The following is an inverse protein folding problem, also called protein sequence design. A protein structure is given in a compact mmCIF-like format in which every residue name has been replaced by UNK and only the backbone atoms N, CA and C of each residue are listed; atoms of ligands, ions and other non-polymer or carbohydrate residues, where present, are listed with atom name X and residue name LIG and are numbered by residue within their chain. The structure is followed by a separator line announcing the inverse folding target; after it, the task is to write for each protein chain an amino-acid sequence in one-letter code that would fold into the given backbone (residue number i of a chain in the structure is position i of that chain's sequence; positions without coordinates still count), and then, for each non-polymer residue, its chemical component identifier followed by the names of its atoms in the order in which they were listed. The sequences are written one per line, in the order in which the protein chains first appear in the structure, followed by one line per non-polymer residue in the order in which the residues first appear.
data_IF_893317624331
#
_entry.id   IF_893317624331
#
_cell.length_a   1.000
_cell.length_b   1.000
_cell.length_c   1.000
_cell.angle_alpha   90.00
_cell.angle_beta   90.00
_cell.angle_gamma   90.00
#
_symmetry.space_group_name_H-M   'P 1'
#
loop_
_entity.id
_entity.type
_entity.pdbx_description
1 polymer ?
#
# COMPACT_ATOMS: atom_id res chain seq x y z
N UNK A 1 -2.42 17.56 22.74
CA UNK A 1 -2.28 19.02 21.48
C UNK A 1 -3.27 17.98 20.32
N UNK A 2 -4.50 18.55 20.02
CA UNK A 2 -5.46 18.50 19.12
C UNK A 2 -5.16 19.10 17.76
N UNK A 3 -4.62 18.72 16.91
CA UNK A 3 -3.94 18.95 15.95
C UNK A 3 -5.62 19.33 15.02
N UNK A 4 -5.38 20.84 15.30
CA UNK A 4 -6.92 21.42 13.87
C UNK A 4 -6.56 20.62 12.58
N UNK A 5 -7.14 19.60 12.60
CA UNK A 5 -7.03 18.50 11.17
C UNK A 5 -7.76 19.55 10.41
N UNK A 6 -7.13 20.21 9.37
CA UNK A 6 -7.78 20.84 8.55
C UNK A 6 -7.20 19.28 7.03
N UNK A 7 -8.17 19.37 6.06
CA UNK A 7 -7.52 17.72 5.34
C UNK A 7 -6.83 18.96 4.26
N UNK A 8 -6.19 18.58 3.28
CA UNK A 8 -6.29 19.32 1.75
C UNK A 8 -7.41 18.69 1.33
N UNK A 9 -7.49 19.64 0.36
CA UNK A 9 -8.44 19.67 -0.93
C UNK A 9 -8.19 19.37 -1.93
N UNK A 10 -8.21 17.72 -2.85
CA UNK A 10 -7.74 17.66 -3.81
C UNK A 10 -8.40 18.51 -4.86
N UNK A 11 -7.35 18.79 -5.90
CA UNK A 11 -7.73 19.65 -6.78
C UNK A 11 -7.28 19.15 -8.32
N UNK A 12 -6.75 17.81 -8.03
CA UNK A 12 -6.73 16.54 -9.39
C UNK A 12 -7.78 15.84 -8.81
N UNK A 13 -7.24 14.59 -9.70
CA UNK A 13 -8.26 13.44 -9.70
C UNK A 13 -7.60 12.20 -8.71
N UNK A 14 -8.44 11.93 -8.11
CA UNK A 14 -8.25 10.27 -7.63
C UNK A 14 -9.23 9.00 -8.27
N UNK A 15 -8.09 7.99 -8.58
CA UNK A 15 -8.79 6.90 -9.20
C UNK A 15 -8.94 5.64 -7.96
N UNK A 16 -10.26 6.06 -8.20
CA UNK A 16 -11.00 4.32 -7.28
C UNK A 16 -10.50 3.34 -7.80
N UNK A 17 -9.70 2.05 -7.00
CA UNK A 17 -9.27 0.87 -7.27
C UNK A 17 -9.35 -0.04 -6.12
N UNK A 18 -10.25 -1.28 -6.86
CA UNK A 18 -10.46 -2.49 -5.59
C UNK A 18 -9.40 -3.05 -6.25
N UNK A 19 -8.54 -3.54 -5.21
CA UNK A 19 -7.49 -3.87 -4.86
C UNK A 19 -7.28 -5.89 -4.95
N UNK A 20 -8.24 -6.04 -3.43
CA UNK A 20 -8.03 -7.01 -2.46
C UNK A 20 -9.60 -7.75 -2.75
N UNK A 21 -9.89 -9.25 -1.79
CA UNK A 21 -11.00 -9.84 -1.69
C UNK A 21 -11.58 -9.14 -0.61
N UNK A 22 -12.91 -9.18 -0.16
CA UNK A 22 -13.77 -8.66 0.77
C UNK A 22 -13.18 -9.41 2.28
N UNK A 23 -12.60 -8.48 3.08
CA UNK A 23 -12.31 -9.07 4.57
C UNK A 23 -13.43 -9.16 5.88
N UNK A 24 -13.80 -7.82 5.74
CA UNK A 24 -14.75 -7.91 6.91
C UNK A 24 -16.45 -8.60 5.99
N UNK A 25 -16.86 -9.44 6.77
CA UNK A 25 -18.06 -10.11 6.45
C UNK A 25 -19.10 -9.95 6.84
N UNK A 26 -18.91 -9.16 8.23
CA UNK A 26 -19.97 -8.54 9.00
C UNK A 26 -19.56 -7.34 10.40
N UNK A 27 -20.55 -7.05 11.27
CA UNK A 27 -19.89 -5.92 11.98
C UNK A 27 -18.74 -6.71 13.42
N UNK A 28 -18.86 -7.98 13.15
CA UNK A 28 -17.75 -8.94 14.20
C UNK A 28 -16.78 -10.00 13.30
N UNK A 29 -17.53 -10.59 12.06
CA UNK A 29 -17.14 -11.75 11.63
C UNK A 29 -15.85 -11.13 10.65
N UNK A 30 -14.43 -11.75 10.18
CA UNK A 30 -13.61 -11.29 9.44
C UNK A 30 -12.95 -12.60 9.01
N UNK A 31 -12.32 -12.38 7.70
CA UNK A 31 -11.75 -13.67 7.26
C UNK A 31 -10.36 -12.94 6.83
N UNK A 32 -9.08 -13.64 6.93
CA UNK A 32 -8.19 -13.42 6.71
C UNK A 32 -7.13 -14.65 6.43
N UNK A 33 -6.64 -14.86 5.23
CA UNK A 33 -5.44 -15.86 5.21
C UNK A 33 -6.37 -17.44 5.43
N UNK A 34 -7.36 -17.14 4.68
CA UNK A 34 -8.39 -18.47 4.26
C UNK A 34 -8.93 -19.24 6.30
N UNK A 35 -9.16 -18.05 7.17
CA UNK A 35 -8.91 -18.06 8.46
C UNK A 35 -10.26 -17.21 9.27
N UNK A 36 -11.34 -17.72 9.44
CA UNK A 36 -12.52 -17.00 10.05
C UNK A 36 -12.59 -16.53 11.31
N UNK A 37 -12.19 -15.37 11.41
CA UNK A 37 -12.14 -14.48 13.36
C UNK A 37 -13.41 -14.02 13.69
N UNK A 38 -13.69 -13.92 14.63
CA UNK A 38 -14.92 -13.11 15.28
C UNK A 38 -13.93 -11.52 16.07
N UNK A 39 -14.00 -10.33 16.47
CA UNK A 39 -13.62 -9.06 16.80
C UNK A 39 -15.11 -8.78 17.50
N UNK A 40 -15.23 -9.19 18.89
CA UNK A 40 -16.95 -8.66 19.85
C UNK A 40 -16.38 -7.86 20.48
N UNK A 41 -15.09 -8.31 21.23
CA UNK A 41 -14.16 -7.52 22.49
C UNK A 41 -13.15 -6.62 21.83
N UNK A 42 -12.90 -6.16 22.80
CA UNK A 42 -11.42 -5.32 22.53
C UNK A 42 -10.18 -6.24 22.47
N UNK A 43 -10.16 -6.77 23.68
CA UNK A 43 -9.21 -8.09 23.30
C UNK A 43 -9.04 -9.00 22.27
N UNK A 44 -10.13 -9.08 21.40
CA UNK A 44 -10.11 -9.76 20.14
C UNK A 44 -8.88 -9.04 18.98
N UNK A 45 -8.95 -8.01 19.09
CA UNK A 45 -8.12 -7.03 18.08
C UNK A 45 -6.16 -7.93 18.47
N UNK A 46 -5.90 -8.02 19.72
CA UNK A 46 -4.99 -8.82 19.93
C UNK A 46 -4.82 -9.94 21.03
N UNK A 47 -5.88 -10.76 20.37
CA UNK A 47 -5.82 -12.05 20.95
C UNK A 47 -4.41 -13.22 20.75
N UNK A 48 -4.39 -13.71 21.82
CA UNK A 48 -2.67 -14.72 21.61
C UNK A 48 -3.20 -15.95 20.75
N UNK A 49 -4.28 -16.51 20.85
CA UNK A 49 -4.51 -17.56 20.33
C UNK A 49 -4.53 -17.59 18.82
N UNK A 50 -4.44 -16.19 18.43
CA UNK A 50 -4.34 -15.91 16.94
C UNK A 50 -3.07 -15.73 16.47
N UNK A 51 -2.64 -16.35 15.43
CA UNK A 51 -1.41 -16.16 14.67
C UNK A 51 -0.69 -14.64 14.24
N UNK A 52 0.22 -14.00 14.53
CA UNK A 52 0.81 -13.14 14.74
C UNK A 52 0.35 -12.11 13.01
N UNK A 53 0.62 -12.81 11.95
CA UNK A 53 0.33 -12.70 10.70
C UNK A 53 -0.97 -12.27 10.31
N UNK A 54 -2.12 -13.14 11.22
CA UNK A 54 -3.38 -12.67 10.81
C UNK A 54 -4.11 -11.60 11.67
N UNK A 55 -3.41 -11.25 13.08
CA UNK A 55 -4.00 -10.79 13.91
C UNK A 55 -2.88 -9.00 12.94
N UNK A 56 -1.90 -9.43 12.34
CA UNK A 56 -1.63 -8.09 11.55
C UNK A 56 -2.61 -7.70 9.84
N UNK A 57 -2.98 -8.65 9.42
CA UNK A 57 -4.18 -8.41 8.37
C UNK A 57 -5.56 -7.76 8.94
N UNK A 58 -5.54 -8.03 10.31
CA UNK A 58 -6.62 -7.65 11.41
C UNK A 58 -6.77 -6.17 11.33
N UNK A 59 -5.45 -5.54 11.23
CA UNK A 59 -5.24 -3.90 11.97
C UNK A 59 -4.82 -3.30 9.96
N UNK A 60 -4.69 -3.83 9.00
CA UNK A 60 -4.30 -3.42 7.82
C UNK A 60 -5.54 -2.58 7.58
N UNK A 61 -7.08 -3.02 7.69
CA UNK A 61 -7.86 -2.60 6.64
C UNK A 61 -8.26 -2.26 5.40
N UNK A 62 -7.42 -3.64 4.72
CA UNK A 62 -7.34 -3.88 3.10
C UNK A 62 -8.77 -3.99 2.87
N UNK A 63 -9.95 -4.44 3.41
CA UNK A 63 -11.76 -4.32 3.13
C UNK A 63 -11.74 -2.58 2.33
N UNK A 64 -11.32 -1.72 2.97
CA UNK A 64 -11.68 -0.85 2.95
C UNK A 64 -11.20 -0.20 1.40
N UNK A 65 -10.53 -1.46 0.62
CA UNK A 65 -10.07 -0.99 -0.85
C UNK A 65 -10.33 -2.33 -1.68
N UNK A 66 -11.31 -3.23 -1.26
CA UNK A 66 -11.52 -4.17 -1.60
C UNK A 66 -12.87 -4.47 -2.67
N UNK A 67 -12.47 -5.14 -3.57
CA UNK A 67 -13.90 -5.53 -4.60
C UNK A 67 -14.99 -5.03 -3.80
N UNK A 68 -16.34 -4.33 -4.64
CA UNK A 68 -17.49 -3.68 -3.89
C UNK A 68 -17.49 -2.99 -2.56
N UNK A 69 -16.20 -2.58 -1.97
CA UNK A 69 -16.34 -1.52 -0.97
C UNK A 69 -16.99 -0.81 -0.89
N UNK A 70 -17.52 0.18 -1.97
CA UNK A 70 -18.29 1.22 -2.46
C UNK A 70 -19.78 0.95 -1.78
N UNK A 71 -20.18 -0.74 -1.83
CA UNK A 71 -21.71 -0.78 -1.55
C UNK A 71 -21.29 -0.87 -0.48
N UNK A 72 -20.57 -1.23 0.63
CA UNK A 72 -20.17 -1.79 2.34
C UNK A 72 -19.99 -0.36 3.12
N UNK A 73 -19.63 0.65 2.33
CA UNK A 73 -19.52 1.96 3.36
C UNK A 73 -19.26 2.63 4.61
N UNK A 74 -21.18 1.80 5.06
CA UNK A 74 -21.63 1.70 6.74
C UNK A 74 -20.95 0.79 6.99
N UNK A 75 -20.79 -0.63 6.79
CA UNK A 75 -20.11 -1.41 7.80
C UNK A 75 -18.50 -0.84 7.69
N UNK A 76 -17.53 -0.38 6.48
CA UNK A 76 -16.32 -0.05 6.55
C UNK A 76 -16.22 0.56 7.92
N UNK A 77 -17.29 2.13 7.92
CA UNK A 77 -16.88 3.00 8.81
C UNK A 77 -17.28 2.87 10.57
N UNK A 78 -18.24 1.71 10.75
CA UNK A 78 -18.34 1.20 11.91
C UNK A 78 -17.03 0.68 12.42
N UNK A 79 -16.42 -0.26 11.71
CA UNK A 79 -14.99 -1.11 11.42
C UNK A 79 -13.95 -0.20 12.30
N UNK A 80 -14.15 1.25 11.26
CA UNK A 80 -13.06 2.40 11.79
C UNK A 80 -13.35 2.54 12.96
N UNK A 81 -14.26 2.89 13.58
CA UNK A 81 -14.91 3.83 14.97
C UNK A 81 -14.43 2.52 15.87
N UNK A 82 -15.11 1.50 15.31
CA UNK A 82 -14.57 0.10 16.70
C UNK A 82 -13.13 0.17 16.83
N UNK A 83 -12.31 0.35 15.80
CA UNK A 83 -10.81 0.26 15.90
C UNK A 83 -10.54 1.73 16.90
N UNK A 84 -11.09 2.06 16.51
CA UNK A 84 -10.17 4.01 17.20
C UNK A 84 -10.84 4.05 18.66
N UNK A 85 -12.16 2.85 18.81
CA UNK A 85 -12.26 2.82 20.46
C UNK A 85 -11.62 2.44 21.17
N UNK A 86 -11.75 0.80 20.66
CA UNK A 86 -10.55 -0.45 20.78
C UNK A 86 -9.17 -0.63 21.18
N UNK A 87 -8.72 0.15 20.26
CA UNK A 87 -7.30 0.63 20.27
C UNK A 87 -7.02 1.58 20.06
N UNK A 88 -7.07 2.46 21.82
CA UNK A 88 -6.32 4.13 21.76
C UNK A 88 -5.02 3.62 21.75
N UNK A 89 -3.55 4.29 21.61
CA UNK A 89 -2.26 4.15 21.26
C UNK A 89 -1.38 4.07 22.85
N UNK A 90 -1.88 4.19 24.04
CA UNK A 90 -1.47 4.25 25.06
C UNK A 90 -1.95 2.76 25.36
N UNK A 91 -2.36 1.82 25.10
CA UNK A 91 -2.34 0.46 25.22
C UNK A 91 -1.60 -0.39 24.13
N UNK A 92 -0.99 0.26 23.28
CA UNK A 92 -0.02 -0.46 22.12
C UNK A 92 -0.46 -1.65 21.59
N UNK A 93 -0.15 -2.69 21.68
CA UNK A 93 -0.47 -3.65 20.68
C UNK A 93 -0.30 -3.86 18.95
N UNK A 94 -0.62 -4.79 18.46
CA UNK A 94 -0.54 -5.01 17.07
C UNK A 94 -0.64 -4.50 15.63
N UNK A 95 -1.54 -3.33 16.37
CA UNK A 95 -2.24 -2.20 15.39
C UNK A 95 -1.13 -0.92 15.42
N UNK A 96 -0.18 -1.02 16.93
CA UNK A 96 0.27 0.26 16.43
C UNK A 96 2.10 0.17 16.28
N UNK A 97 2.21 -1.01 15.71
CA UNK A 97 3.59 -1.24 15.29
C UNK A 97 3.63 -0.70 13.74
N UNK A 98 4.67 -0.25 13.81
CA UNK A 98 4.92 1.26 12.68
C UNK A 98 4.68 0.48 10.95
N UNK A 99 4.37 -1.38 10.91
CA UNK A 99 4.07 -1.91 9.53
C UNK A 99 2.69 -2.03 9.03
N UNK A 100 2.00 -2.57 10.38
CA UNK A 100 0.36 -2.14 10.64
C UNK A 100 -0.24 -0.59 10.65
N UNK A 101 0.76 0.36 11.36
CA UNK A 101 0.22 1.87 11.26
C UNK A 101 0.37 2.23 9.57
N UNK A 102 1.25 1.60 9.35
CA UNK A 102 1.87 2.32 7.76
C UNK A 102 0.63 1.51 6.73
N UNK A 103 0.09 0.87 6.92
CA UNK A 103 -1.18 0.43 6.16
C UNK A 103 -2.43 0.80 5.74
N UNK A 104 -2.63 0.89 7.27
CA UNK A 104 -3.49 1.39 7.46
C UNK A 104 -4.04 2.84 7.52
N UNK A 105 -3.08 3.62 7.73
CA UNK A 105 -2.72 5.17 7.18
C UNK A 105 -2.94 5.05 5.86
N UNK A 106 -2.18 4.47 4.93
CA UNK A 106 -2.61 4.67 3.42
C UNK A 106 -3.93 3.90 3.13
N UNK A 107 -4.53 2.95 3.87
CA UNK A 107 -5.76 2.15 3.88
C UNK A 107 -7.31 3.48 3.59
N UNK A 108 -7.16 3.48 5.14
CA UNK A 108 -8.07 4.92 5.46
C UNK A 108 -7.83 5.75 4.56
N UNK A 109 -6.88 6.80 3.82
CA UNK A 109 -7.06 7.79 3.47
C UNK A 109 -7.47 7.39 1.82
N UNK A 110 -7.28 6.33 1.72
CA UNK A 110 -7.48 5.62 -0.18
C UNK A 110 -9.25 5.97 0.02
N UNK A 111 -9.50 5.22 1.06
CA UNK A 111 -10.94 4.86 1.31
C UNK A 111 -11.85 6.39 1.43
N UNK A 112 -11.49 7.36 2.12
CA UNK A 112 -11.70 8.64 2.67
C UNK A 112 -11.77 9.27 1.24
N UNK A 113 -10.48 9.43 -0.12
CA UNK A 113 -10.23 9.53 -1.19
C UNK A 113 -11.42 9.30 -2.15
N UNK A 114 -11.99 7.78 -2.04
CA UNK A 114 -12.67 7.05 -2.87
C UNK A 114 -14.36 7.06 -1.94
N UNK A 115 -14.44 8.17 -1.37
CA UNK A 115 -15.84 8.27 -0.75
C UNK A 115 -16.38 7.55 0.43
N UNK A 116 -15.75 7.37 1.17
CA UNK A 116 -16.11 6.90 1.96
C UNK A 116 -16.03 8.33 3.09
N UNK A 117 -17.54 8.13 3.71
CA UNK A 117 -17.36 9.47 4.72
C UNK A 117 -16.65 9.66 6.30
N UNK A 118 -16.25 10.54 6.64
CA UNK A 118 -15.54 10.62 8.19
C UNK A 118 -16.24 11.53 8.59
N UNK A 119 -15.54 11.63 9.70
CA UNK A 119 -15.59 12.68 10.78
C UNK A 119 -14.53 13.24 11.85
N UNK A 120 -14.24 14.34 12.50
CA UNK A 120 -13.40 14.72 12.97
C UNK A 120 -12.46 13.76 13.70
N UNK A 121 -13.00 12.54 14.03
CA UNK A 121 -12.25 11.43 15.14
C UNK A 121 -11.35 10.89 14.77
N UNK A 122 -12.05 10.69 12.93
CA UNK A 122 -11.32 9.41 12.38
C UNK A 122 -10.08 10.54 11.73
N UNK A 123 -10.15 12.20 11.45
CA UNK A 123 -8.88 12.55 11.47
C UNK A 123 -7.78 12.81 12.12
N UNK A 124 -8.44 12.89 13.05
CA UNK A 124 -7.89 13.13 14.38
C UNK A 124 -7.09 11.68 14.81
N UNK A 125 -7.55 11.05 14.48
CA UNK A 125 -7.07 9.27 15.21
C UNK A 125 -6.10 9.37 13.95
N UNK A 126 -6.22 9.49 12.66
CA UNK A 126 -5.11 9.44 11.02
C UNK A 126 -3.93 10.08 11.66
N UNK A 127 -3.85 11.29 11.76
CA UNK A 127 -3.01 12.66 12.34
C UNK A 127 -2.11 11.35 13.27
N UNK A 128 -2.90 11.40 14.44
CA UNK A 128 -1.88 10.69 15.88
C UNK A 128 -1.23 9.05 15.21
N UNK A 129 -2.00 8.42 14.25
CA UNK A 129 -1.31 7.17 13.92
C UNK A 129 0.14 7.69 13.10
N UNK A 130 -0.22 8.76 11.78
CA UNK A 130 1.29 9.26 11.20
C UNK A 130 2.37 10.01 12.32
N UNK A 131 1.85 10.46 13.37
CA UNK A 131 2.69 11.28 14.55
C UNK A 131 3.41 9.60 15.13
N UNK A 132 2.37 8.87 15.46
CA UNK A 132 3.32 7.67 16.41
C UNK A 132 4.48 6.98 15.14
N UNK A 133 4.13 7.04 14.04
CA UNK A 133 5.26 6.50 12.83
C UNK A 133 6.20 7.01 12.56
N UNK A 134 5.92 8.59 12.29
CA UNK A 134 6.89 9.29 12.20
C UNK A 134 8.58 8.98 13.27
N UNK A 135 8.01 8.91 14.69
CA UNK A 135 8.70 8.76 15.84
C UNK A 135 9.55 7.40 15.67
N UNK A 136 8.95 6.31 15.42
CA UNK A 136 9.05 5.07 15.36
C UNK A 136 9.61 4.12 13.71
N UNK A 137 10.23 4.56 12.87
CA UNK A 137 10.07 4.63 11.79
C UNK A 137 11.13 2.77 11.74
N UNK A 138 10.94 2.27 11.02
CA UNK A 138 11.98 0.21 10.66
C UNK A 138 13.16 0.53 9.93
N UNK A 139 14.17 1.95 10.51
CA UNK A 139 14.87 1.91 9.89
C UNK A 139 16.11 0.75 9.52
N UNK A 140 15.99 0.10 10.51
CA UNK A 140 17.08 -1.09 11.27
C UNK A 140 16.47 -2.45 10.34
N UNK A 141 15.36 -2.46 9.44
CA UNK A 141 14.72 -3.62 8.62
C UNK A 141 15.40 -3.39 7.41
N UNK A 142 15.96 -4.51 6.85
CA UNK A 142 15.78 -5.12 5.59
C UNK A 142 14.29 -4.62 4.77
N UNK A 143 14.49 -4.60 3.05
CA UNK A 143 13.36 -5.37 2.49
C UNK A 143 12.40 -3.92 2.24
N UNK A 144 10.84 -4.21 2.43
CA UNK A 144 10.12 -3.09 2.15
C UNK A 144 9.50 -2.29 3.28
N UNK A 145 9.70 -2.36 4.75
CA UNK A 145 9.10 -1.90 5.82
C UNK A 145 9.05 -0.38 5.72
N UNK A 146 11.01 0.19 5.27
CA UNK A 146 11.13 1.15 5.73
C UNK A 146 10.42 2.18 4.39
N UNK A 147 10.44 0.96 3.53
CA UNK A 147 9.55 2.14 2.03
C UNK A 147 8.01 2.02 2.47
N UNK A 148 7.34 1.38 2.57
CA UNK A 148 6.11 1.45 3.23
C UNK A 148 5.76 2.32 4.28
N UNK A 149 6.66 2.67 5.28
CA UNK A 149 6.93 3.62 6.53
C UNK A 149 6.77 4.82 5.90
N UNK A 150 7.51 5.40 3.99
CA UNK A 150 7.62 6.88 3.60
C UNK A 150 6.56 6.73 3.05
N UNK A 151 5.91 5.77 2.10
CA UNK A 151 4.40 5.72 1.70
C UNK A 151 3.79 6.28 2.55
N UNK A 152 3.55 5.76 3.93
CA UNK A 152 2.52 5.99 5.03
C UNK A 152 2.74 7.58 5.43
N UNK A 153 3.80 8.07 4.95
CA UNK A 153 3.75 9.20 5.97
C UNK A 153 3.90 10.96 4.58
N UNK A 154 4.02 9.99 3.33
CA UNK A 154 3.91 10.80 2.23
C UNK A 154 2.10 10.98 1.99
N UNK A 155 1.19 9.76 2.49
CA UNK A 155 0.19 9.78 2.31
C UNK A 155 -0.58 10.71 3.45
N UNK A 156 -0.08 10.36 4.97
CA UNK A 156 -0.82 11.52 5.62
C UNK A 156 -0.12 12.82 5.46
N UNK A 157 1.51 13.38 5.16
CA UNK A 157 1.72 14.50 4.98
C UNK A 157 0.92 15.56 3.83
N UNK A 158 0.61 14.23 2.79
CA UNK A 158 -0.50 15.19 1.68
C UNK A 158 -1.62 15.76 1.84
N UNK A 159 -2.58 14.08 2.38
CA UNK A 159 -3.81 14.65 2.75
C UNK A 159 -4.05 15.58 3.99
N UNK A 160 -3.53 15.34 5.01
CA UNK A 160 -3.58 16.65 6.52
C UNK A 160 -2.75 17.46 6.11
N UNK A 161 -3.23 18.64 6.45
CA UNK A 161 -2.36 20.21 6.53
C UNK A 161 -1.98 20.23 8.10
N UNK A 162 -0.87 21.63 8.21
CA UNK A 162 -0.36 21.60 9.12
C UNK A 162 0.90 21.29 9.22
N UNK A 163 1.83 21.98 9.83
CA UNK A 163 3.45 21.99 9.97
C UNK A 163 3.56 20.32 10.32
N UNK A 164 2.85 19.87 11.18
CA UNK A 164 3.27 18.16 11.52
C UNK A 164 3.30 17.26 10.08
N UNK A 165 2.27 18.06 9.12
CA UNK A 165 2.10 17.18 8.05
C UNK A 165 3.04 17.05 7.03
N UNK A 166 3.37 18.64 6.81
CA UNK A 166 4.26 19.04 5.98
C UNK A 166 5.98 18.33 6.42
N UNK A 167 6.14 18.20 7.92
CA UNK A 167 7.33 17.38 8.20
C UNK A 167 7.25 15.65 7.96
N UNK A 168 6.36 15.35 8.39
CA UNK A 168 6.01 13.82 7.57
C UNK A 168 6.08 14.10 6.11
N UNK A 169 5.91 14.84 5.08
CA UNK A 169 6.19 14.56 4.10
C UNK A 169 7.05 14.67 3.71
N UNK A 170 7.84 14.99 4.12
CA UNK A 170 9.38 16.00 3.84
C UNK A 170 10.16 14.70 4.66
N UNK A 171 9.84 13.68 5.26
CA UNK A 171 10.90 12.79 5.79
C UNK A 171 10.72 11.87 5.12
N UNK A 172 9.14 11.36 4.79
CA UNK A 172 9.06 10.70 3.81
C UNK A 172 8.96 10.19 2.28
N UNK A 173 9.05 11.44 2.06
CA UNK A 173 10.08 11.66 0.57
C UNK A 173 11.37 11.61 0.73
N UNK A 174 12.36 12.20 1.42
CA UNK A 174 13.74 11.89 2.06
C UNK A 174 14.00 10.56 1.95
N UNK A 175 13.17 9.63 2.16
CA UNK A 175 13.37 7.94 2.50
C UNK A 175 12.67 7.57 0.90
N UNK A 176 11.86 8.04 0.72
CA UNK A 176 11.23 7.03 -0.57
C UNK A 176 11.68 7.19 -2.03
N UNK A 177 12.55 8.80 -1.52
CA UNK A 177 13.43 8.95 -3.32
C UNK A 177 14.79 8.06 -3.07
N UNK A 178 15.93 7.43 -1.59
CA UNK A 178 16.53 6.67 -1.75
C UNK A 178 16.43 5.12 -1.35
N UNK A 179 15.05 5.19 -1.22
CA UNK A 179 14.78 3.71 -1.42
C UNK A 179 14.61 2.93 -2.58
N UNK A 180 13.72 4.25 -3.23
CA UNK A 180 13.20 3.47 -4.62
C UNK A 180 14.55 3.12 -5.47
N UNK A 181 16.23 4.26 -5.12
CA UNK A 181 16.90 3.70 -5.95
C UNK A 181 17.66 2.51 -5.28
N UNK A 182 17.28 1.65 -4.17
CA UNK A 182 17.94 0.48 -3.65
C UNK A 182 17.28 -0.66 -4.00
N UNK A 183 15.85 -0.28 -4.01
CA UNK A 183 15.21 -1.44 -4.07
C UNK A 183 14.32 -1.94 -5.49
N UNK A 184 15.14 -0.91 -6.93
CA UNK A 184 14.45 -1.31 -7.80
C UNK A 184 15.75 -1.41 -8.68
N UNK A 185 15.73 -2.23 -9.35
CA UNK A 185 17.11 -3.00 -9.84
C UNK A 185 17.09 -2.24 -11.44
N UNK A 186 18.02 -1.91 -12.55
CA UNK A 186 18.20 -1.44 -13.52
C UNK A 186 17.48 -1.85 -14.41
N UNK A 187 16.96 -3.06 -14.99
CA UNK A 187 15.74 -3.63 -15.73
C UNK A 187 14.17 -3.63 -15.15
N UNK A 188 13.91 -3.45 -14.23
CA UNK A 188 12.86 -2.94 -13.53
C UNK A 188 12.35 -3.75 -12.48
N UNK A 189 13.26 -5.31 -12.46
CA UNK A 189 12.81 -5.80 -10.91
C UNK A 189 13.27 -5.60 -9.67
N UNK A 190 12.62 -6.15 -8.61
CA UNK A 190 12.58 -6.06 -7.05
C UNK A 190 13.62 -6.12 -6.87
N UNK A 191 14.35 -5.61 -5.94
CA UNK A 191 15.66 -6.40 -5.15
C UNK A 191 15.91 -7.66 -4.82
N UNK A 192 14.36 -7.34 -4.28
CA UNK A 192 14.51 -9.29 -3.50
C UNK A 192 13.90 -10.55 -4.41
N UNK A 193 13.97 -9.83 -5.60
CA UNK A 193 13.90 -11.34 -6.81
C UNK A 193 12.37 -12.12 -6.69
N UNK A 194 11.15 -11.86 -5.75
CA UNK A 194 10.15 -12.59 -5.99
C UNK A 194 9.03 -11.59 -6.34
N UNK A 195 8.25 -12.34 -7.41
CA UNK A 195 7.08 -11.95 -8.15
C UNK A 195 6.36 -11.11 -6.94
N UNK A 196 6.06 -11.49 -5.78
CA UNK A 196 5.24 -10.96 -5.03
C UNK A 196 5.04 -9.50 -4.20
N UNK A 197 6.77 -9.55 -3.92
CA UNK A 197 6.97 -8.40 -3.44
C UNK A 197 7.11 -7.15 -4.93
N UNK A 198 7.60 -7.67 -5.83
CA UNK A 198 7.58 -6.79 -6.82
C UNK A 198 6.24 -6.07 -7.39
N UNK A 199 5.10 -7.29 -7.44
CA UNK A 199 3.85 -6.44 -7.09
C UNK A 199 3.20 -5.19 -6.00
N UNK A 200 3.76 -6.18 -4.65
CA UNK A 200 3.47 -4.95 -3.87
C UNK A 200 3.82 -3.68 -4.45
N UNK A 201 5.15 -3.65 -4.06
CA UNK A 201 6.03 -2.32 -4.49
C UNK A 201 5.94 -1.94 -5.33
N UNK A 202 4.94 -2.34 -6.68
CA UNK A 202 4.52 -2.01 -8.22
C UNK A 202 3.29 -1.04 -7.54
N UNK A 203 2.28 -1.56 -7.01
CA UNK A 203 1.09 -1.66 -6.02
C UNK A 203 1.28 0.01 -5.03
N UNK A 204 2.39 -0.18 -4.79
CA UNK A 204 2.85 1.15 -3.55
C UNK A 204 2.64 2.10 -4.39
N UNK A 205 3.90 2.29 -5.59
CA UNK A 205 4.16 3.28 -6.40
C UNK A 205 3.24 3.83 -7.34
N UNK A 206 1.68 2.68 -7.90
CA UNK A 206 0.85 3.31 -8.47
C UNK A 206 -0.04 3.83 -7.44
N UNK A 207 -0.20 3.83 -6.19
CA UNK A 207 -0.75 4.42 -4.30
C UNK A 207 -0.29 6.20 -4.80
N UNK A 208 0.91 5.77 -4.89
CA UNK A 208 1.98 7.54 -5.10
C UNK A 208 1.13 8.24 -6.30
N UNK A 209 1.58 8.06 -7.23
CA UNK A 209 1.20 8.71 -8.51
C UNK A 209 -0.42 9.00 -8.69
N UNK A 210 -1.25 8.20 -8.26
CA UNK A 210 -2.70 8.55 -8.00
C UNK A 210 -2.59 9.27 -7.12
N UNK A 211 -2.18 9.15 -6.03
CA UNK A 211 -1.84 10.19 -4.81
C UNK A 211 -2.03 11.68 -5.29
N UNK A 212 -0.59 11.45 -5.96
CA UNK A 212 0.15 12.65 -7.33
C UNK A 212 -0.99 13.57 -7.42
N UNK A 213 -1.24 12.71 -8.63
CA UNK A 213 -2.41 12.82 -9.48
C UNK A 213 -3.76 13.67 -8.80
N UNK A 214 -4.56 13.21 -7.86
CA UNK A 214 -5.11 13.86 -6.80
C UNK A 214 -5.40 15.74 -6.51
N UNK A 215 -3.58 15.86 -5.92
CA UNK A 215 -3.06 16.40 -5.51
C UNK A 215 -1.69 17.01 -6.34
N UNK A 216 -1.30 18.12 -7.38
CA UNK A 216 -0.54 18.44 -8.34
C UNK A 216 -0.15 19.31 -7.38
N UNK A 217 1.29 19.17 -7.34
CA UNK A 217 2.34 20.84 -7.09
C UNK A 217 2.57 20.64 -5.84
N UNK A 218 2.17 19.19 -5.05
CA UNK A 218 2.39 19.02 -3.44
C UNK A 218 4.18 18.29 -3.70
N UNK A 219 4.64 17.46 -4.46
CA UNK A 219 5.56 16.76 -4.75
C UNK A 219 6.13 17.20 -6.27
N UNK A 220 7.39 17.30 -6.28
CA UNK A 220 8.56 17.58 -7.27
C UNK A 220 8.18 17.03 -8.45
N UNK A 221 7.95 17.96 -9.75
CA UNK A 221 7.73 17.23 -10.85
C UNK A 221 8.78 16.06 -11.32
N UNK A 222 10.45 16.05 -10.78
CA UNK A 222 11.30 15.40 -11.08
C UNK A 222 10.60 14.11 -10.58
N UNK A 223 10.63 13.72 -9.07
CA UNK A 223 10.35 12.85 -8.48
C UNK A 223 8.80 12.14 -9.15
N UNK A 224 8.11 12.98 -9.57
CA UNK A 224 6.47 12.20 -10.11
C UNK A 224 7.11 11.40 -11.31
N UNK A 225 7.94 12.51 -12.24
CA UNK A 225 8.85 11.62 -13.74
C UNK A 225 9.58 10.32 -13.25
N UNK A 226 10.13 10.24 -12.58
CA UNK A 226 11.32 9.02 -12.23
C UNK A 226 10.65 8.10 -11.49
N UNK A 227 9.31 8.33 -10.73
CA UNK A 227 8.24 7.03 -10.12
C UNK A 227 7.69 6.71 -11.58
N UNK A 228 7.29 7.16 -12.47
CA UNK A 228 5.94 6.85 -13.56
C UNK A 228 7.14 5.59 -14.30
N UNK A 229 8.40 6.35 -14.81
CA UNK A 229 9.67 6.00 -15.57
C UNK A 229 10.24 4.12 -14.77
N UNK A 230 9.96 4.51 -13.68
CA UNK A 230 10.21 2.85 -12.76
C UNK A 230 9.35 2.22 -12.89
N UNK A 231 8.00 2.67 -12.50
CA UNK A 231 6.20 1.66 -12.51
C UNK A 231 6.62 0.92 -14.19
N UNK A 232 7.10 1.78 -15.08
CA UNK A 232 6.73 1.24 -16.26
C UNK A 232 7.79 0.40 -16.87
N UNK A 233 8.93 0.20 -15.97
CA UNK A 233 9.84 -0.43 -16.62
C UNK A 233 9.39 -1.80 -15.45
N UNK A 234 8.58 -1.62 -14.29
CA UNK A 234 8.30 -2.75 -13.53
C UNK A 234 7.00 -3.36 -14.39
N UNK A 235 6.34 -2.83 -14.88
CA UNK A 235 5.38 -3.27 -15.55
C UNK A 235 5.33 -4.36 -16.66
N UNK A 236 7.03 -3.80 -16.88
CA UNK A 236 7.56 -4.06 -18.66
C UNK A 236 7.77 -5.96 -17.87
N UNK A 237 8.56 -5.79 -16.91
CA UNK A 237 9.38 -6.83 -15.97
C UNK A 237 8.15 -7.77 -15.58
N UNK A 238 7.04 -7.32 -15.25
CA UNK A 238 6.07 -8.30 -14.44
C UNK A 238 5.21 -8.84 -15.39
N UNK A 239 5.18 -8.16 -16.61
CA UNK A 239 4.70 -9.03 -18.27
C UNK A 239 5.44 -9.82 -18.28
N UNK A 240 6.83 -10.16 -18.60
CA UNK A 240 7.98 -11.20 -18.54
C UNK A 240 7.80 -12.23 -17.82
N UNK A 241 7.35 -11.91 -16.47
CA UNK A 241 7.66 -13.23 -15.59
C UNK A 241 6.31 -13.53 -15.32
N UNK A 242 5.47 -13.12 -15.83
CA UNK A 242 3.90 -13.81 -15.48
C UNK A 242 3.60 -15.15 -16.51
N UNK A 243 2.59 -15.78 -16.22
CA UNK A 243 3.00 -17.22 -17.02
C UNK A 243 1.80 -16.82 -17.95
N UNK A 244 1.39 -17.22 -18.83
CA UNK A 244 0.29 -17.37 -20.14
C UNK A 244 -0.88 -17.42 -19.70
N UNK A 245 -1.42 -17.72 -18.66
CA UNK A 245 -2.61 -17.39 -17.88
C UNK A 245 -2.43 -16.39 -16.90
N UNK A 246 -1.93 -15.51 -16.91
CA UNK A 246 -1.81 -13.93 -15.98
C UNK A 246 -1.50 -14.09 -14.85
N UNK A 247 -1.24 -15.54 -14.14
CA UNK A 247 -0.51 -15.54 -13.10
C UNK A 247 0.81 -15.22 -12.73
N UNK A 248 1.52 -15.25 -11.25
CA UNK A 248 2.56 -14.68 -11.12
C UNK A 248 3.70 -16.15 -10.98
N UNK A 249 4.48 -16.35 -11.43
CA UNK A 249 5.28 -17.49 -11.60
C UNK A 249 6.11 -17.34 -10.26
N UNK A 250 5.93 -18.98 -9.65
CA UNK A 250 6.35 -19.48 -8.85
C UNK A 250 7.97 -19.44 -8.64
N UNK A 251 8.42 -18.59 -8.03
CA UNK A 251 10.06 -17.67 -7.88
C UNK A 251 9.66 -17.74 -6.47
N UNK A 252 10.62 -18.38 -5.61
CA UNK A 252 10.90 -17.84 -4.29
C UNK A 252 9.50 -18.01 -3.56
N UNK A 253 9.79 -17.04 -2.04
CA UNK A 253 8.77 -17.45 -1.02
C UNK A 253 7.36 -16.75 -1.79
N UNK A 254 6.58 -16.82 -2.80
CA UNK A 254 5.39 -16.89 -3.40
C UNK A 254 4.23 -17.01 -2.57
N UNK A 255 4.07 -16.19 -1.81
CA UNK A 255 2.46 -17.07 -1.26
C UNK A 255 0.81 -16.04 -1.99
N UNK A 256 -0.12 -17.72 -2.65
CA UNK A 256 -0.97 -16.78 -3.13
C UNK A 256 -2.10 -15.99 -1.81
N UNK A 257 -2.86 -15.12 -2.89
CA UNK A 257 -3.87 -14.13 -1.98
C UNK A 257 -3.26 -13.27 -1.45
N UNK A 258 -1.98 -12.81 -0.76
CA UNK A 258 -1.24 -11.62 -0.49
C UNK A 258 -1.01 -10.58 -1.32
N UNK A 259 -0.50 -10.56 -2.78
CA UNK A 259 -0.84 -9.50 -3.35
C UNK A 259 -1.37 -9.76 -4.65
N UNK A 260 -2.48 -8.53 -4.94
CA UNK A 260 -3.42 -8.45 -5.90
C UNK A 260 -3.04 -9.13 -7.21
N UNK A 261 -3.72 -9.67 -7.84
CA UNK A 261 -3.28 -10.09 -9.47
C UNK A 261 -2.97 -9.02 -10.40
N UNK A 262 -2.16 -9.54 -11.24
CA UNK A 262 -1.45 -9.26 -12.25
C UNK A 262 -2.37 -8.38 -13.10
N UNK A 263 -3.62 -8.86 -13.42
CA UNK A 263 -4.72 -8.22 -14.23
C UNK A 263 -5.18 -6.82 -13.69
N UNK A 264 -5.60 -6.76 -12.51
CA UNK A 264 -5.86 -5.75 -11.69
C UNK A 264 -4.87 -4.66 -11.52
N UNK A 265 -3.82 -5.52 -11.15
CA UNK A 265 -2.27 -4.07 -11.52
C UNK A 265 -2.20 -3.27 -12.49
N UNK A 266 -2.36 -3.78 -13.89
CA UNK A 266 -2.51 -3.49 -15.36
C UNK A 266 -3.92 -2.62 -15.36
N UNK A 267 -4.58 -3.09 -14.84
CA UNK A 267 -5.82 -2.73 -15.16
C UNK A 267 -5.70 -0.91 -14.44
N UNK A 268 -4.82 -0.73 -13.24
CA UNK A 268 -4.61 -0.05 -12.50
C UNK A 268 -3.74 1.43 -13.24
N UNK A 269 -2.82 0.65 -13.59
CA UNK A 269 -1.21 1.48 -14.32
C UNK A 269 -2.27 2.08 -15.52
N UNK A 270 -3.09 1.08 -16.29
CA UNK A 270 -3.76 1.84 -17.49
C UNK A 270 -4.73 3.01 -16.87
N UNK A 271 -5.71 2.86 -16.18
CA UNK A 271 -6.30 4.05 -15.55
C UNK A 271 -6.02 5.21 -15.09
N UNK A 272 -4.16 5.01 -14.48
CA UNK A 272 -3.48 6.46 -14.29
C UNK A 272 -2.50 6.60 -15.72
N UNK A 273 -3.21 6.34 -16.50
CA UNK A 273 -2.31 6.83 -18.02
C UNK A 273 -0.94 5.80 -18.03
N UNK A 274 -1.01 4.90 -17.46
CA UNK A 274 1.08 4.24 -17.49
C UNK A 274 0.74 2.83 -18.46
N UNK A 275 1.43 2.86 -19.13
CA UNK A 275 1.17 1.89 -20.09
C UNK A 275 2.98 1.14 -20.60
N UNK A 276 3.04 -0.23 -20.46
CA UNK A 276 4.82 -0.77 -20.78
C UNK A 276 4.62 -0.54 -21.96
N UNK A 277 5.83 -0.07 -22.45
CA UNK A 277 6.28 -0.08 -24.33
C UNK A 277 6.51 -1.83 -24.63
N UNK A 278 6.55 -3.25 -23.79
CA UNK A 278 6.79 -3.98 -24.65
C UNK A 278 5.27 -4.73 -24.74
N UNK A 279 4.14 -3.87 -24.88
CA UNK A 279 2.73 -4.13 -24.70
C UNK A 279 2.78 -5.05 -26.24
N UNK A 280 3.37 -4.52 -27.62
CA UNK A 280 3.37 -4.55 -28.86
C UNK A 280 4.52 -5.30 -29.94
N UNK A 281 5.77 -5.43 -28.93
CA UNK A 281 7.26 -5.14 -30.17
C UNK A 281 7.62 -6.75 -29.53
N UNK A 282 7.61 -7.78 -28.99
CA UNK A 282 8.35 -8.54 -28.34
C UNK A 282 8.24 -9.62 -28.45
N UNK A 283 8.12 -9.92 -30.04
CA UNK A 283 7.74 -11.66 -30.27
C UNK A 283 8.63 -12.62 -29.42
N UNK A 284 8.06 -14.01 -28.93
CA UNK A 284 8.88 -14.38 -28.18
C UNK A 284 10.33 -15.19 -28.73
N UNK A 285 10.62 -15.16 -29.54
CA UNK A 285 11.93 -15.28 -30.58
C UNK A 285 13.23 -14.40 -30.49
N UNK A 286 12.77 -13.41 -29.51
CA UNK A 286 14.00 -12.17 -29.30
C UNK A 286 14.05 -12.12 -27.76
N UNK A 287 13.53 -13.17 -26.88
CA UNK A 287 13.87 -13.42 -25.48
C UNK A 287 14.97 -14.00 -25.00
N UNK A 288 16.46 -13.38 -26.24
CA UNK A 288 17.44 -14.47 -25.71
C UNK A 288 18.15 -14.27 -24.19
N UNK A 289 18.45 -15.76 -24.02
CA UNK A 289 18.57 -16.64 -22.99
C UNK A 289 19.52 -15.94 -22.26
N UNK A 290 19.96 -14.61 -22.44
CA UNK A 290 21.28 -13.70 -21.68
C UNK A 290 20.49 -12.80 -20.65
N UNK A 291 19.47 -12.84 -20.76
CA UNK A 291 18.97 -12.16 -19.13
C UNK A 291 18.66 -13.25 -18.31
N UNK A 292 18.38 -14.39 -18.94
CA UNK A 292 18.43 -15.58 -17.78
C UNK A 292 19.45 -16.44 -17.03
N UNK A 293 20.24 -16.23 -18.38
CA UNK A 293 22.09 -16.68 -17.11
C UNK A 293 22.51 -15.87 -16.59
N UNK A 294 22.08 -14.18 -16.52
CA UNK A 294 22.82 -13.34 -15.27
C UNK A 294 22.02 -13.19 -14.33
N UNK A 295 20.85 -14.13 -14.32
CA UNK A 295 20.29 -14.14 -13.05
C UNK A 295 20.21 -15.81 -12.17
N UNK A 296 21.08 -16.42 -13.27
CA UNK A 296 21.26 -17.41 -12.31
C UNK A 296 22.88 -17.84 -11.80
N UNK A 297 23.82 -16.80 -12.17
CA UNK A 297 25.51 -16.75 -11.58
C UNK A 297 25.81 -15.86 -10.46
N UNK A 298 24.89 -15.07 -9.67
CA UNK A 298 24.80 -14.27 -8.42
C UNK A 298 23.68 -15.26 -7.41
N UNK A 299 23.58 -16.41 -7.69
CA UNK A 299 23.54 -17.27 -6.18
C UNK A 299 24.55 -17.81 -5.75
#
# INVERSE_FOLDING_TARGET
NSVEGYWAEKTGVWVTQDLYQQKFINDSEVCFLNHNGNVKNKIDWNNHEEEKLWLYNLHYFDDLNSFGSTTRRDLQSQWIKKWIKDNPAIDGGNGWEPYTLSLRIVNWTKAFLSGLGYNQSMLDNLAQQADFLAQDLERHLLGNHLFVNAKALIFAGIYLEGKEAESWLQTGLNIYTKELDEQVLPDGGNFELTTMYHVIMLVDLLDLINLWAAYPNKVDATIVEKTKQVVTKMLGWLKIMSHNDGEISFFNDTTFGIAPQNSVVFEYATKLGIYSPLADSVAPENLTLFNLQNFCINL
#
